data_IF_172294477974
#
_entry.id   IF_172294477974
#
_cell.length_a   1.000
_cell.length_b   1.000
_cell.length_c   1.000
_cell.angle_alpha   90.00
_cell.angle_beta   90.00
_cell.angle_gamma   90.00
#
_symmetry.space_group_name_H-M   'P 1'
#
loop_
_entity.id
_entity.type
_entity.pdbx_description
1 polymer ?
#
# COMPACT_ATOMS: atom_id res chain seq x y z
N UNK A 1 7.56 17.63 -2.21
CA UNK A 1 5.83 17.04 -2.74
C UNK A 1 5.73 16.94 -4.20
N UNK A 2 5.67 15.56 -4.27
CA UNK A 2 5.93 15.37 -5.98
C UNK A 2 4.61 16.83 -6.72
N UNK A 3 4.74 16.29 -7.78
CA UNK A 3 3.64 17.00 -8.41
C UNK A 3 2.35 16.56 -9.01
N UNK A 4 2.04 15.53 -8.93
CA UNK A 4 1.03 14.69 -9.07
C UNK A 4 0.04 14.94 -7.42
N UNK A 5 1.01 14.36 -6.19
CA UNK A 5 0.62 14.78 -5.15
C UNK A 5 -0.18 16.57 -5.10
N UNK A 6 0.32 17.35 -5.48
CA UNK A 6 0.21 18.68 -4.71
C UNK A 6 -1.31 18.87 -5.52
N UNK A 7 -1.19 17.99 -6.79
CA UNK A 7 -2.31 18.41 -7.74
C UNK A 7 -3.96 17.69 -7.23
N UNK A 8 -3.50 16.43 -6.14
CA UNK A 8 -4.93 15.81 -5.63
C UNK A 8 -5.24 16.78 -4.46
N UNK A 9 -4.32 16.87 -3.68
CA UNK A 9 -4.42 17.78 -2.83
C UNK A 9 -5.48 19.21 -2.57
N UNK A 10 -5.37 19.21 -3.88
CA UNK A 10 -6.34 20.64 -4.10
C UNK A 10 -7.63 20.51 -4.42
N UNK A 11 -8.15 19.74 -5.62
CA UNK A 11 -8.94 18.99 -5.84
C UNK A 11 -9.95 19.14 -4.63
N UNK A 12 -11.52 19.16 -4.69
CA UNK A 12 -12.77 18.87 -3.69
C UNK A 12 -12.88 17.15 -3.97
N UNK A 13 -13.18 16.49 -3.35
CA UNK A 13 -13.68 15.42 -3.11
C UNK A 13 -15.03 14.80 -2.65
N UNK A 14 -15.46 13.27 -3.10
CA UNK A 14 -16.58 12.77 -1.98
C UNK A 14 -15.97 12.28 -0.47
N UNK A 15 -16.20 12.51 0.55
CA UNK A 15 -16.62 12.00 1.68
C UNK A 15 -17.40 10.32 1.58
N UNK A 16 -16.50 9.21 1.63
CA UNK A 16 -17.11 7.95 1.76
C UNK A 16 -18.10 8.18 3.19
N UNK A 17 -19.33 7.29 3.35
CA UNK A 17 -19.89 6.40 4.63
C UNK A 17 -19.37 5.47 4.81
N UNK A 18 -18.36 5.71 5.87
CA UNK A 18 -17.12 4.38 6.29
C UNK A 18 -18.04 3.75 7.63
N UNK A 19 -18.90 2.97 8.05
CA UNK A 19 -19.90 2.74 8.74
C UNK A 19 -18.16 1.26 9.87
N UNK A 20 -18.13 1.15 9.03
CA UNK A 20 -16.67 -0.24 9.62
C UNK A 20 -16.01 0.94 10.50
N UNK A 21 -15.27 2.09 9.85
CA UNK A 21 -14.86 3.05 10.57
C UNK A 21 -15.00 4.02 11.60
N UNK A 22 -16.47 4.24 11.50
CA UNK A 22 -17.28 5.12 11.96
C UNK A 22 -17.36 4.23 13.89
N UNK A 23 -16.92 3.00 13.63
CA UNK A 23 -17.09 2.16 15.02
C UNK A 23 -15.68 2.09 15.33
N UNK A 24 -14.43 1.89 14.87
CA UNK A 24 -12.88 1.70 15.24
C UNK A 24 -12.77 2.89 15.97
N UNK A 25 -12.03 3.01 16.68
CA UNK A 25 -11.22 3.84 17.99
C UNK A 25 -10.18 4.98 16.89
N UNK A 26 -10.01 6.17 16.45
CA UNK A 26 -8.95 6.63 16.22
C UNK A 26 -7.89 6.41 16.72
N UNK A 27 -6.55 5.93 16.71
CA UNK A 27 -5.44 5.89 17.08
C UNK A 27 -3.89 6.32 16.59
N UNK A 28 -2.69 7.03 17.19
CA UNK A 28 -2.01 7.34 15.89
C UNK A 28 -0.88 5.66 16.53
N UNK A 29 -1.12 4.93 15.65
CA UNK A 29 -0.44 3.83 15.69
C UNK A 29 1.09 3.86 14.57
N UNK A 30 0.80 4.73 13.90
CA UNK A 30 1.85 4.97 12.76
C UNK A 30 3.49 4.12 13.20
N UNK A 31 4.36 3.85 14.49
CA UNK A 31 5.59 3.70 14.48
C UNK A 31 4.94 2.08 14.21
N UNK A 32 4.12 1.78 14.41
CA UNK A 32 3.76 -0.01 14.51
C UNK A 32 3.55 -0.54 12.90
N UNK A 33 2.74 0.56 12.06
CA UNK A 33 2.55 0.23 10.89
C UNK A 33 4.00 0.56 9.95
N UNK A 34 4.74 1.17 10.35
CA UNK A 34 6.03 1.31 9.87
C UNK A 34 7.04 0.58 9.98
N UNK A 35 6.96 0.06 11.65
CA UNK A 35 8.19 -1.11 11.92
C UNK A 35 7.60 -1.83 11.27
N UNK A 36 6.47 -2.73 10.70
CA UNK A 36 6.44 -4.10 9.96
C UNK A 36 6.79 -3.45 8.67
N UNK A 37 6.17 -2.62 7.79
CA UNK A 37 5.95 -2.16 6.55
C UNK A 37 7.73 -2.35 5.83
N UNK A 38 8.65 -1.41 6.97
CA UNK A 38 10.07 -1.98 6.91
C UNK A 38 10.83 -3.05 6.98
N UNK A 39 10.13 -3.62 8.01
CA UNK A 39 10.92 -4.88 8.72
C UNK A 39 10.46 -6.07 7.34
N UNK A 40 9.12 -5.95 6.46
CA UNK A 40 8.79 -6.79 5.50
C UNK A 40 9.71 -6.37 4.23
N UNK A 41 9.94 -4.52 4.09
CA UNK A 41 10.88 -4.49 2.73
C UNK A 41 12.02 -5.00 3.14
N UNK A 42 12.92 -5.02 4.09
CA UNK A 42 13.56 -5.12 4.70
C UNK A 42 13.89 -6.74 4.27
N UNK A 43 13.25 -7.78 4.47
CA UNK A 43 12.68 -8.91 3.68
C UNK A 43 12.99 -9.26 2.37
N UNK A 44 11.87 -8.51 2.02
CA UNK A 44 11.75 -8.64 0.01
C UNK A 44 12.86 -8.31 -0.16
N UNK A 45 13.74 -7.04 0.38
CA UNK A 45 15.11 -6.93 -0.47
C UNK A 45 16.08 -7.65 -0.25
N UNK A 46 16.36 -8.59 0.93
CA UNK A 46 17.05 -9.64 1.08
C UNK A 46 16.90 -10.67 0.10
N UNK A 47 15.83 -11.11 0.18
CA UNK A 47 15.58 -12.47 -0.47
C UNK A 47 15.41 -11.99 -2.29
N UNK A 48 15.24 -10.53 -2.60
CA UNK A 48 15.56 -10.14 -3.90
C UNK A 48 16.91 -10.52 -4.06
N UNK A 49 17.94 -10.33 -3.25
CA UNK A 49 19.66 -10.30 -3.69
C UNK A 49 20.00 -11.64 -3.71
N UNK A 50 19.36 -12.52 -4.02
CA UNK A 50 19.83 -13.84 -3.30
C UNK A 50 18.76 -14.54 -4.70
N UNK A 51 17.88 -14.06 -4.81
CA UNK A 51 17.13 -13.95 -6.20
C UNK A 51 16.36 -13.25 -7.31
N UNK A 52 17.03 -12.96 -8.31
CA UNK A 52 16.57 -12.08 -9.57
C UNK A 52 15.42 -12.02 -9.92
N UNK A 53 14.46 -13.28 -9.73
CA UNK A 53 13.29 -13.26 -10.41
C UNK A 53 12.26 -12.77 -9.34
N UNK A 54 13.03 -12.69 -7.93
CA UNK A 54 11.74 -11.94 -7.05
C UNK A 54 11.86 -10.22 -7.61
N UNK A 55 13.06 -9.98 -7.69
CA UNK A 55 13.34 -8.35 -7.93
C UNK A 55 12.52 -7.99 -9.11
N UNK A 56 12.56 -9.11 -10.26
CA UNK A 56 12.27 -8.04 -11.30
C UNK A 56 10.68 -8.17 -11.25
N UNK A 57 9.65 -9.68 -10.76
CA UNK A 57 8.64 -9.32 -10.75
C UNK A 57 8.01 -8.78 -9.82
N UNK A 58 8.73 -8.29 -8.59
CA UNK A 58 8.29 -7.31 -7.72
C UNK A 58 8.17 -5.69 -8.25
N UNK A 59 9.51 -5.46 -9.00
CA UNK A 59 9.51 -4.20 -9.40
C UNK A 59 8.41 -3.98 -10.62
N UNK A 60 8.21 -5.19 -11.65
CA UNK A 60 7.51 -4.86 -12.64
C UNK A 60 5.86 -5.08 -12.24
N UNK A 61 5.66 -5.64 -11.36
CA UNK A 61 3.87 -5.66 -10.20
C UNK A 61 4.34 -3.94 -9.77
N UNK A 62 5.16 -3.81 -9.30
CA UNK A 62 4.96 -2.38 -8.57
C UNK A 62 4.58 -1.43 -9.40
N UNK A 63 5.45 -0.93 -10.94
CA UNK A 63 5.26 -0.42 -11.48
C UNK A 63 3.88 -0.06 -11.93
N UNK A 64 3.38 -1.09 -12.43
CA UNK A 64 1.59 -1.75 -13.37
C UNK A 64 0.57 -0.95 -11.54
N UNK A 65 1.62 -1.84 -10.42
CA UNK A 65 0.25 -1.41 -9.51
C UNK A 65 -0.05 0.47 -8.83
N UNK A 66 1.50 1.11 -9.59
CA UNK A 66 1.79 2.20 -8.93
C UNK A 66 1.00 3.01 -10.68
N UNK A 67 0.72 2.58 -11.55
CA UNK A 67 -0.14 3.14 -12.68
C UNK A 67 -1.21 2.93 -12.40
N UNK A 68 -1.98 1.82 -11.91
CA UNK A 68 -3.30 1.67 -11.91
C UNK A 68 -3.37 2.88 -10.53
N UNK A 69 -2.93 3.04 -9.25
CA UNK A 69 -3.22 4.28 -8.27
C UNK A 69 -3.13 5.09 -8.81
N UNK A 70 -2.64 5.80 -9.81
CA UNK A 70 -2.11 6.85 -10.73
C UNK A 70 -3.62 7.00 -11.21
N UNK A 71 -4.26 6.28 -12.01
CA UNK A 71 -5.84 6.55 -12.58
C UNK A 71 -6.55 6.54 -11.55
N UNK A 72 -6.89 5.58 -10.70
CA UNK A 72 -7.71 4.97 -9.83
C UNK A 72 -7.93 6.17 -8.70
N UNK A 73 -6.58 6.99 -8.27
CA UNK A 73 -6.76 8.47 -7.80
C UNK A 73 -7.38 9.36 -8.13
N UNK A 74 -6.47 9.68 -9.70
CA UNK A 74 -7.29 10.91 -10.80
C UNK A 74 -8.96 10.60 -10.33
N UNK A 75 -9.73 9.64 -10.89
CA UNK A 75 -10.74 9.09 -10.72
C UNK A 75 -11.52 8.97 -9.79
N UNK A 76 -11.38 8.68 -9.01
CA UNK A 76 -11.78 8.99 -7.62
C UNK A 76 -11.27 9.87 -6.66
N UNK A 77 -12.38 10.85 -7.18
CA UNK A 77 -11.32 12.04 -6.40
C UNK A 77 -12.14 12.09 -4.65
N UNK A 78 -11.53 11.62 -3.75
CA UNK A 78 -12.07 11.16 -2.31
C UNK A 78 -11.43 12.50 -1.86
N UNK A 79 -12.05 12.55 -0.65
CA UNK A 79 -11.88 13.42 0.69
C UNK A 79 -11.08 12.84 2.04
N UNK A 80 -10.63 12.70 2.64
CA UNK A 80 -10.10 11.95 4.14
C UNK A 80 -11.25 11.36 4.89
N UNK A 81 -11.20 10.00 5.26
CA UNK A 81 -12.29 10.19 6.11
C UNK A 81 -12.07 11.19 7.59
N UNK A 82 -13.51 11.13 8.09
CA UNK A 82 -13.38 12.17 9.29
C UNK A 82 -12.70 11.48 10.52
N UNK A 83 -11.83 11.78 10.99
CA UNK A 83 -11.13 11.84 12.51
C UNK A 83 -9.61 11.26 11.76
N UNK A 84 -9.10 11.32 10.17
CA UNK A 84 -8.08 10.95 10.02
C UNK A 84 -7.18 11.46 11.10
N UNK A 85 -6.22 10.41 11.38
CA UNK A 85 -4.91 10.49 12.35
C UNK A 85 -3.87 10.56 10.82
N UNK A 86 -2.72 11.42 10.83
CA UNK A 86 -1.80 11.66 10.47
C UNK A 86 -0.57 10.29 10.22
N UNK A 87 -1.01 9.45 9.05
CA UNK A 87 0.22 8.46 8.95
C UNK A 87 1.80 9.33 9.13
N UNK A 88 2.85 8.99 10.33
CA UNK A 88 4.10 10.16 10.01
C UNK A 88 5.05 9.06 10.13
N UNK A 89 6.12 8.61 9.05
CA UNK A 89 7.00 7.72 9.01
C UNK A 89 8.41 8.35 9.34
N UNK A 90 8.72 7.34 10.78
CA UNK A 90 9.84 8.21 11.42
C UNK A 90 11.48 8.67 10.73
N UNK A 91 11.31 7.37 9.51
CA UNK A 91 12.45 7.43 8.42
C UNK A 91 12.58 7.95 7.34
N UNK A 92 11.34 8.42 6.58
CA UNK A 92 11.47 8.99 5.11
C UNK A 92 11.14 10.96 6.26
N UNK A 93 10.14 10.81 7.27
CA UNK A 93 10.14 12.46 7.83
C UNK A 93 11.60 13.19 7.63
N UNK A 94 12.48 12.46 8.49
CA UNK A 94 13.91 13.37 8.18
C UNK A 94 14.26 13.80 6.65
N UNK A 95 13.50 12.84 5.81
CA UNK A 95 14.20 13.16 4.61
C UNK A 95 13.77 14.25 3.65
N UNK A 96 12.30 14.43 4.11
CA UNK A 96 11.11 14.91 3.11
C UNK A 96 10.44 15.94 3.80
N UNK A 97 10.90 16.00 4.74
CA UNK A 97 10.22 16.94 5.71
C UNK A 97 8.82 16.70 6.04
N UNK A 98 8.41 16.85 7.10
CA UNK A 98 6.76 15.86 8.09
C UNK A 98 5.27 16.13 6.83
N UNK A 99 5.27 16.42 5.84
CA UNK A 99 4.29 17.09 4.80
C UNK A 99 3.17 15.47 4.65
N UNK A 100 2.55 16.07 5.50
CA UNK A 100 1.35 15.12 5.43
C UNK A 100 0.20 14.74 3.80
N UNK A 101 0.80 13.58 2.98
CA UNK A 101 -0.59 13.22 2.18
C UNK A 101 -1.66 12.30 2.87
N UNK A 102 -2.98 13.34 2.45
CA UNK A 102 -4.05 13.32 3.05
C UNK A 102 -5.21 12.52 2.12
N UNK A 103 -4.83 13.15 0.68
CA UNK A 103 -6.11 12.64 -0.67
C UNK A 103 -5.46 11.31 -1.81
N UNK A 104 -4.03 10.83 -1.05
CA UNK A 104 -3.62 9.46 -1.39
C UNK A 104 -4.69 8.36 -1.50
N UNK A 105 -6.17 8.23 -1.44
CA UNK A 105 -7.51 7.17 -0.99
C UNK A 105 -7.68 6.60 -2.83
N UNK A 106 -7.60 5.25 -2.70
CA UNK A 106 -8.24 4.47 -3.58
C UNK A 106 -7.18 3.97 -4.90
N UNK A 107 -6.58 2.24 -4.39
CA UNK A 107 -6.92 2.01 -3.28
C UNK A 107 -5.48 1.84 -2.75
N UNK A 108 -5.61 1.41 -1.10
CA UNK A 108 -4.11 1.70 -0.38
C UNK A 108 -2.78 1.21 -0.66
N UNK A 109 -2.06 2.09 -1.11
CA UNK A 109 -0.62 1.84 -0.99
C UNK A 109 0.22 0.81 -0.30
N UNK A 110 -0.52 1.02 1.11
CA UNK A 110 0.46 0.62 2.07
C UNK A 110 0.16 -0.92 2.00
N UNK A 111 -1.26 -1.22 1.92
CA UNK A 111 -1.45 -2.50 1.76
C UNK A 111 -1.16 -3.31 0.56
N UNK A 112 -1.21 -2.44 -0.78
CA UNK A 112 -0.34 -2.90 -1.88
C UNK A 112 1.16 -3.38 -1.84
N UNK A 113 1.95 -3.04 -1.07
CA UNK A 113 2.88 -3.12 -0.85
C UNK A 113 3.51 -4.28 0.11
N UNK A 114 2.37 -4.17 0.72
CA UNK A 114 2.38 -5.79 2.11
C UNK A 114 2.28 -6.99 1.14
N UNK A 115 0.95 -6.29 0.54
CA UNK A 115 0.26 -8.03 -0.55
C UNK A 115 1.26 -8.00 -1.60
N UNK A 116 1.79 -7.22 -2.59
CA UNK A 116 2.69 -7.72 -3.10
C UNK A 116 4.22 -8.11 -2.55
N UNK A 117 4.45 -7.77 -1.61
CA UNK A 117 5.70 -8.70 -0.59
C UNK A 117 5.03 -9.83 -0.28
N UNK A 118 3.77 -10.23 -0.31
CA UNK A 118 3.45 -11.81 0.47
C UNK A 118 3.52 -12.90 -0.78
N UNK A 119 3.16 -12.00 -1.92
CA UNK A 119 3.07 -12.57 -3.57
C UNK A 119 4.05 -12.81 -3.81
N UNK A 120 5.21 -12.44 -3.86
CA UNK A 120 6.70 -12.29 -4.15
C UNK A 120 7.40 -13.32 -3.33
N UNK A 121 7.61 -13.42 -2.06
CA UNK A 121 8.19 -14.35 -1.14
C UNK A 121 7.55 -15.79 -1.47
N UNK A 122 8.69 -16.72 -1.76
CA UNK A 122 8.88 -18.03 -1.79
C UNK A 122 9.02 -19.17 -0.87
N UNK A 123 9.27 -18.52 0.24
CA UNK A 123 9.72 -19.58 1.32
C UNK A 123 8.76 -19.49 2.07
N UNK A 124 8.19 -20.10 2.92
CA UNK A 124 6.69 -20.77 3.59
C UNK A 124 6.44 -19.85 4.68
N UNK A 125 7.65 -19.99 5.57
CA UNK A 125 7.83 -19.31 6.87
C UNK A 125 7.64 -17.73 6.34
N UNK A 126 8.56 -17.27 5.70
CA UNK A 126 8.46 -16.29 4.79
C UNK A 126 6.88 -15.22 4.61
N UNK A 127 6.48 -16.64 3.86
CA UNK A 127 5.04 -16.09 3.02
C UNK A 127 3.69 -15.84 4.45
N UNK A 128 4.29 -16.85 5.58
CA UNK A 128 3.13 -16.83 6.81
C UNK A 128 3.42 -15.32 7.74
N UNK A 129 4.98 -15.45 7.79
CA UNK A 129 5.19 -13.31 8.57
C UNK A 129 4.82 -12.38 7.45
N UNK A 130 4.71 -12.57 6.28
CA UNK A 130 4.24 -11.44 5.48
C UNK A 130 2.49 -11.76 5.28
N UNK A 131 2.12 -12.65 5.77
CA UNK A 131 0.82 -12.40 5.77
C UNK A 131 -0.09 -11.90 7.09
N UNK A 132 0.98 -12.21 8.41
CA UNK A 132 0.38 -12.10 9.44
C UNK A 132 0.46 -10.27 9.60
N UNK A 133 1.86 -10.14 8.87
CA UNK A 133 2.00 -8.43 8.74
C UNK A 133 1.25 -7.88 8.15
N UNK A 134 0.84 -8.07 6.88
CA UNK A 134 -0.07 -8.01 5.74
C UNK A 134 -1.56 -7.37 6.49
N UNK A 135 -2.23 -8.51 7.25
CA UNK A 135 -3.43 -8.76 8.08
C UNK A 135 -3.29 -7.74 9.15
N UNK A 136 -1.87 -7.77 10.30
CA UNK A 136 -1.57 -6.57 11.05
C UNK A 136 -1.81 -5.03 10.59
N UNK A 137 -0.85 -5.12 9.14
CA UNK A 137 -0.94 -3.70 8.69
C UNK A 137 -1.95 -3.11 8.76
N UNK A 138 -3.37 -4.15 7.35
CA UNK A 138 -4.95 -3.56 7.29
C UNK A 138 -5.68 -3.05 8.39
N UNK A 139 -5.63 -4.02 9.67
CA UNK A 139 -6.03 -3.68 10.87
C UNK A 139 -5.92 -1.91 11.65
N UNK A 140 -4.11 -2.26 11.25
CA UNK A 140 -3.53 -0.32 11.92
C UNK A 140 -4.13 0.31 10.93
N UNK A 141 -4.14 0.58 9.51
CA UNK A 141 -4.54 1.84 8.98
C UNK A 141 -5.96 1.82 9.23
N UNK A 142 -6.89 0.84 9.48
CA UNK A 142 -8.38 1.39 9.78
C UNK A 142 -8.32 1.70 11.19
N UNK A 143 -7.41 1.56 12.39
CA UNK A 143 -7.66 1.91 13.70
C UNK A 143 -7.19 3.33 13.81
N UNK A 144 -6.19 3.56 12.24
CA UNK A 144 -5.70 5.05 12.12
C UNK A 144 -6.63 5.84 11.26
N UNK A 145 -7.60 5.47 10.73
CA UNK A 145 -8.30 6.10 10.32
C UNK A 145 -7.65 7.25 9.24
N UNK A 146 -6.55 6.04 7.91
CA UNK A 146 -5.77 6.87 7.63
C UNK A 146 -6.42 6.17 5.70
N UNK A 147 -6.83 5.46 5.96
CA UNK A 147 -7.61 4.81 4.47
C UNK A 147 -9.51 4.58 4.96
N UNK A 148 -10.12 4.96 3.92
CA UNK A 148 -11.44 3.98 4.05
C UNK A 148 -11.19 2.19 3.95
N UNK A 149 -12.15 1.79 4.71
CA UNK A 149 -12.44 0.48 4.43
C UNK A 149 -12.35 0.00 2.93
N UNK A 150 -12.79 0.47 1.99
CA UNK A 150 -13.34 0.10 0.83
C UNK A 150 -11.50 -0.20 0.34
N UNK A 151 -11.04 0.86 0.66
CA UNK A 151 -9.26 1.46 -0.05
C UNK A 151 -8.31 -0.11 0.38
N UNK A 152 -8.66 -0.35 1.71
CA UNK A 152 -7.65 -1.68 2.11
C UNK A 152 -8.44 -2.48 1.55
N UNK A 153 -9.48 -2.79 1.37
CA UNK A 153 -10.37 -4.31 0.98
C UNK A 153 -10.30 -4.64 -0.36
N UNK A 154 -10.00 -3.41 -1.03
CA UNK A 154 -9.56 -3.24 -2.50
C UNK A 154 -8.34 -3.68 -3.05
N UNK A 155 -6.82 -2.88 -2.16
CA UNK A 155 -6.36 -3.31 -2.63
C UNK A 155 -5.37 -4.60 -2.86
N UNK A 156 -5.92 -6.09 -2.28
CA UNK A 156 -5.40 -7.14 -2.22
C UNK A 156 -6.17 -7.84 -3.81
N UNK A 157 -7.45 -7.63 -4.20
CA UNK A 157 -7.99 -7.77 -5.42
C UNK A 157 -7.25 -7.49 -6.52
N UNK A 158 -7.14 -6.07 -6.69
CA UNK A 158 -6.39 -5.05 -7.57
C UNK A 158 -4.77 -5.89 -7.69
N UNK A 159 -3.65 -5.53 -6.77
CA UNK A 159 -2.54 -6.44 -6.54
C UNK A 159 -2.50 -7.60 -7.02
N UNK A 160 -3.72 -8.87 -6.73
CA UNK A 160 -3.25 -9.47 -7.18
C UNK A 160 -3.74 -10.07 -8.76
N UNK A 161 -4.48 -9.20 -9.58
CA UNK A 161 -5.10 -8.95 -10.78
C UNK A 161 -3.47 -9.02 -11.50
N UNK A 162 -3.29 -7.12 -10.72
CA UNK A 162 -2.19 -7.48 -12.01
C UNK A 162 -0.53 -8.05 -11.46
N UNK A 163 -0.58 -8.83 -10.36
CA UNK A 163 0.47 -9.59 -10.32
C UNK A 163 0.33 -10.96 -11.19
N UNK A 164 -0.56 -11.70 -11.36
CA UNK A 164 -1.20 -12.45 -12.58
C UNK A 164 -0.94 -12.02 -14.19
N UNK A 165 -1.46 -10.72 -13.98
CA UNK A 165 -0.78 -10.21 -15.59
C UNK A 165 0.58 -10.03 -15.68
N UNK A 166 0.88 -9.66 -14.86
CA UNK A 166 3.03 -9.46 -14.68
C UNK A 166 3.30 -10.33 -14.85
N UNK A 167 3.10 -11.78 -14.28
CA UNK A 167 3.42 -12.84 -14.20
C UNK A 167 3.57 -13.48 -15.67
N UNK A 168 2.47 -13.20 -16.17
CA UNK A 168 1.50 -13.43 -17.54
C UNK A 168 2.70 -13.20 -18.60
N UNK A 169 2.45 -11.77 -18.69
CA UNK A 169 3.78 -10.80 -19.00
C UNK A 169 5.43 -10.89 -19.00
N UNK A 170 5.72 -11.63 -18.23
CA UNK A 170 7.01 -11.68 -17.99
C UNK A 170 7.53 -13.20 -18.05
N UNK A 171 6.70 -13.93 -18.20
CA UNK A 171 6.94 -15.32 -18.86
C UNK A 171 7.35 -15.20 -20.41
N UNK A 172 8.71 -15.20 -20.96
CA UNK A 172 8.89 -15.31 -22.37
C UNK A 172 7.67 -16.31 -22.98
N UNK A 173 7.05 -15.74 -23.77
CA UNK A 173 6.41 -17.32 -24.62
C UNK A 173 7.44 -18.31 -24.71
N UNK A 174 7.44 -19.47 -24.20
CA UNK A 174 8.50 -20.69 -24.85
C UNK A 174 7.93 -20.77 -26.34
N UNK A 175 8.68 -19.79 -27.42
CA UNK A 175 8.51 -20.28 -28.61
C UNK A 175 9.14 -21.54 -28.90
#
# INVERSE_FOLDING_TARGET
MPVFFNYIEKRDGTVLNDWLLDYLPAYNVSYFIFAIIWGMGALILYRALYNPHIYIQYSWTLIFVNLARLITITVFALNPPKGIVHLIDPITGIFYGNKVITKDLFFSGHTSTMVLIFLCLRKRTDKIIAFAGLIAVMVLLLIQHIHYTIDVLAAPIFVYAIFLVTTHFLKPDEV
#
